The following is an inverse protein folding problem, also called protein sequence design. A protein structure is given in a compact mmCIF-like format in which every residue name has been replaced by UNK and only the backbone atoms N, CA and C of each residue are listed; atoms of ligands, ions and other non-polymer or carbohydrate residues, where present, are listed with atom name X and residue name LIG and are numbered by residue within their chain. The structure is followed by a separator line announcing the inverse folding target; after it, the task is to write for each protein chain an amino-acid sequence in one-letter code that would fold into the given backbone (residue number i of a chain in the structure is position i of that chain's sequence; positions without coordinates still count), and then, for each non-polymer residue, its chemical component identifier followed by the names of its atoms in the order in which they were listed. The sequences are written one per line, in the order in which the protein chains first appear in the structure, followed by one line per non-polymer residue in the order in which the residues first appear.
data_IF_472657025928
#
_entry.id   IF_472657025928
#
_cell.length_a   1.000
_cell.length_b   1.000
_cell.length_c   1.000
_cell.angle_alpha   90.00
_cell.angle_beta   90.00
_cell.angle_gamma   90.00
#
_symmetry.space_group_name_H-M   'P 1'
#
loop_
_entity.id
_entity.type
_entity.pdbx_description
1 polymer ?
#
# COMPACT_ATOMS: atom_id res chain seq x y z
N UNK A 1 -20.81 -32.42 -22.45
CA UNK A 1 -19.89 -31.26 -22.11
C UNK A 1 -20.91 -30.39 -22.81
N UNK A 2 -21.88 -29.05 -22.05
CA UNK A 2 -22.16 -27.98 -22.30
C UNK A 2 -21.27 -27.09 -22.68
N UNK A 3 -21.57 -26.51 -23.76
CA UNK A 3 -20.57 -25.17 -23.76
C UNK A 3 -20.99 -24.16 -23.10
N UNK A 4 -20.35 -23.99 -21.93
CA UNK A 4 -20.21 -22.61 -21.45
C UNK A 4 -20.69 -21.56 -22.10
N UNK A 5 -21.50 -21.13 -22.42
CA UNK A 5 -21.50 -19.86 -23.10
C UNK A 5 -20.49 -18.79 -22.78
N UNK A 6 -19.43 -18.46 -23.83
CA UNK A 6 -18.29 -17.36 -24.25
C UNK A 6 -19.00 -15.96 -23.88
N UNK A 7 -18.76 -15.34 -22.30
CA UNK A 7 -19.01 -14.14 -22.16
C UNK A 7 -18.47 -13.60 -22.87
N UNK A 8 -19.01 -11.88 -23.61
CA UNK A 8 -18.49 -11.38 -24.30
C UNK A 8 -17.92 -10.04 -23.33
N UNK A 9 -16.70 -9.42 -24.01
CA UNK A 9 -15.92 -8.42 -23.32
C UNK A 9 -16.90 -7.56 -22.45
N UNK A 10 -17.95 -7.28 -23.12
CA UNK A 10 -18.70 -6.31 -22.71
C UNK A 10 -19.43 -6.46 -21.28
N UNK A 11 -19.87 -8.27 -20.85
CA UNK A 11 -20.76 -8.85 -20.06
C UNK A 11 -19.41 -8.67 -18.84
N UNK A 12 -18.42 -8.99 -19.03
CA UNK A 12 -17.11 -9.06 -17.84
C UNK A 12 -16.80 -7.57 -17.57
N UNK A 13 -16.73 -6.43 -18.70
CA UNK A 13 -16.32 -5.46 -18.75
C UNK A 13 -17.09 -4.71 -17.30
N UNK A 14 -18.76 -5.02 -17.52
CA UNK A 14 -19.66 -4.68 -17.07
C UNK A 14 -19.58 -5.01 -15.59
N UNK A 15 -19.22 -5.80 -14.93
CA UNK A 15 -18.81 -6.32 -13.74
C UNK A 15 -17.83 -5.75 -13.09
N UNK A 16 -16.50 -5.29 -14.15
CA UNK A 16 -15.91 -4.19 -13.24
C UNK A 16 -15.95 -2.67 -12.63
N UNK A 17 -17.36 -2.49 -13.11
CA UNK A 17 -18.06 -0.83 -12.62
C UNK A 17 -18.14 -0.89 -11.07
N UNK A 18 -18.70 -1.97 -10.38
CA UNK A 18 -18.98 -1.25 -9.07
C UNK A 18 -17.33 -1.24 -8.68
N UNK A 19 -16.54 -2.28 -8.87
CA UNK A 19 -15.45 -2.35 -8.39
C UNK A 19 -14.08 -1.21 -8.58
N UNK A 20 -14.16 -0.20 -9.80
CA UNK A 20 -13.95 0.74 -9.93
C UNK A 20 -14.61 1.93 -9.28
N UNK A 21 -15.72 1.67 -9.13
CA UNK A 21 -16.52 2.64 -8.27
C UNK A 21 -15.83 3.02 -6.64
N UNK A 22 -15.62 1.70 -6.00
CA UNK A 22 -15.03 1.37 -4.78
C UNK A 22 -13.55 1.67 -4.97
N UNK A 23 -12.92 1.45 -5.87
CA UNK A 23 -11.33 2.28 -6.00
C UNK A 23 -11.43 3.92 -5.93
N UNK A 24 -12.19 4.39 -6.28
CA UNK A 24 -12.97 5.77 -6.39
C UNK A 24 -13.30 5.84 -5.17
N UNK A 25 -13.82 5.46 -4.64
CA UNK A 25 -14.40 6.37 -2.82
C UNK A 25 -13.36 6.09 -2.16
N UNK A 26 -13.14 4.51 -2.38
CA UNK A 26 -11.66 4.10 -1.05
C UNK A 26 -10.70 4.96 -0.60
N UNK A 27 -10.23 4.97 -2.41
CA UNK A 27 -9.21 5.83 -2.69
C UNK A 27 -9.27 7.24 -2.32
N UNK A 28 -10.39 8.00 -2.22
CA UNK A 28 -10.46 9.22 -2.48
C UNK A 28 -10.46 9.88 -0.35
N UNK A 29 -11.29 8.48 0.05
CA UNK A 29 -11.13 8.22 1.25
C UNK A 29 -9.43 8.33 2.21
N UNK A 30 -9.41 7.49 1.46
CA UNK A 30 -8.20 7.26 2.35
C UNK A 30 -7.04 8.27 2.11
N UNK A 31 -6.88 9.10 0.68
CA UNK A 31 -6.21 10.22 0.17
C UNK A 31 -6.40 11.46 1.59
N UNK A 32 -7.85 11.72 1.85
CA UNK A 32 -7.95 13.05 2.35
C UNK A 32 -7.67 12.69 4.04
N UNK A 33 -7.91 11.26 4.01
CA UNK A 33 -7.79 10.70 5.33
C UNK A 33 -5.91 10.92 6.18
N UNK A 34 -5.27 10.51 5.22
CA UNK A 34 -3.92 11.00 5.15
C UNK A 34 -3.20 12.00 4.92
N UNK A 35 -3.72 13.11 4.36
CA UNK A 35 -3.41 14.24 4.18
C UNK A 35 -4.21 15.37 5.63
N UNK A 36 -5.10 14.92 6.33
CA UNK A 36 -5.29 15.40 6.92
C UNK A 36 -4.14 14.87 8.16
N UNK A 37 -3.93 13.60 8.75
CA UNK A 37 -2.82 13.12 9.35
C UNK A 37 -1.53 13.90 9.53
N UNK A 38 -1.01 14.14 8.28
CA UNK A 38 -0.08 14.97 7.80
C UNK A 38 -0.04 16.43 8.27
N UNK A 39 -1.32 16.96 7.70
CA UNK A 39 -1.44 18.22 7.88
C UNK A 39 -1.63 18.85 9.78
N UNK A 40 -1.94 17.62 10.44
CA UNK A 40 -1.76 17.40 11.99
C UNK A 40 -0.33 17.37 12.27
N UNK A 41 0.31 16.18 11.94
CA UNK A 41 1.54 16.00 12.30
C UNK A 41 2.28 17.18 12.16
N UNK A 42 2.63 18.03 11.38
CA UNK A 42 2.97 19.11 10.41
C UNK A 42 2.49 20.39 11.19
N UNK A 43 1.53 20.98 12.17
CA UNK A 43 1.65 21.85 12.37
C UNK A 43 2.15 22.05 13.62
N UNK A 44 3.15 21.06 14.32
CA UNK A 44 3.66 20.92 15.59
C UNK A 44 4.99 20.39 15.20
N UNK A 45 5.72 21.38 15.58
CA UNK A 45 7.31 21.26 15.84
C UNK A 45 8.03 19.84 16.59
N UNK A 46 7.03 19.65 17.62
CA UNK A 46 7.36 18.76 18.54
C UNK A 46 6.47 17.35 17.97
N UNK A 47 5.63 17.22 17.35
CA UNK A 47 5.61 16.49 16.46
C UNK A 47 6.20 15.52 14.96
N UNK A 48 6.47 16.72 14.45
CA UNK A 48 7.10 16.62 13.42
C UNK A 48 8.53 15.97 13.94
N UNK A 49 9.21 16.41 14.85
CA UNK A 49 10.70 15.71 15.06
C UNK A 49 10.33 14.28 15.25
N UNK A 50 9.04 14.17 16.17
CA UNK A 50 9.05 12.51 17.00
C UNK A 50 8.10 11.43 16.34
N UNK A 51 7.21 12.27 14.78
CA UNK A 51 6.49 11.06 14.33
C UNK A 51 7.04 11.10 12.78
N UNK A 52 8.52 11.34 12.48
CA UNK A 52 8.95 11.48 11.31
C UNK A 52 8.59 10.44 10.62
N UNK A 53 9.00 8.61 11.13
CA UNK A 53 8.17 8.32 10.10
C UNK A 53 6.96 7.65 10.14
N UNK A 54 6.07 8.09 11.22
CA UNK A 54 4.63 8.02 10.45
C UNK A 54 4.03 9.24 10.01
N UNK A 55 4.40 10.42 9.88
CA UNK A 55 4.33 11.41 8.68
C UNK A 55 4.95 10.66 7.24
N UNK A 56 5.81 10.14 7.27
CA UNK A 56 6.25 9.40 6.10
C UNK A 56 5.02 8.03 6.18
N UNK A 57 5.00 7.16 6.46
CA UNK A 57 4.17 6.69 6.48
C UNK A 57 2.73 6.72 5.85
N UNK A 58 2.13 7.68 6.00
CA UNK A 58 0.98 8.73 5.87
C UNK A 58 1.11 9.16 4.39
N UNK A 59 1.91 9.75 4.10
CA UNK A 59 2.73 10.42 2.72
C UNK A 59 2.36 8.91 1.81
N UNK A 60 2.80 8.22 2.40
CA UNK A 60 3.05 6.92 1.56
C UNK A 60 1.71 6.16 0.93
N UNK A 61 0.83 6.11 2.37
CA UNK A 61 -0.27 5.59 2.26
C UNK A 61 -1.25 6.74 1.34
N UNK A 62 -0.97 7.65 1.28
CA UNK A 62 -2.05 8.74 0.89
C UNK A 62 -1.57 8.62 -0.96
N UNK A 63 -0.22 8.76 -1.49
CA UNK A 63 -0.03 8.64 -2.60
C UNK A 63 -0.53 6.91 -3.24
N UNK A 64 -0.82 6.47 -2.38
CA UNK A 64 -1.41 4.60 -2.68
C UNK A 64 -2.73 5.05 -2.77
N UNK A 65 -3.48 5.94 -2.19
CA UNK A 65 -4.55 6.42 -2.08
C UNK A 65 -5.01 7.24 -3.39
N UNK A 66 -4.12 8.25 -3.74
CA UNK A 66 -4.40 8.97 -5.14
C UNK A 66 -3.93 7.64 -6.31
N UNK A 67 -3.03 6.95 -5.99
CA UNK A 67 -3.04 6.10 -6.90
C UNK A 67 -4.31 5.15 -7.49
N UNK A 68 -4.75 4.88 -6.25
CA UNK A 68 -5.85 3.98 -6.66
C UNK A 68 -7.41 5.31 -7.51
N UNK A 69 -7.42 6.47 -6.80
CA UNK A 69 -8.99 7.23 -7.23
C UNK A 69 -8.16 7.60 -8.81
N UNK A 70 -7.08 7.68 -8.68
CA UNK A 70 -6.52 8.66 -10.45
C UNK A 70 -6.28 7.20 -11.53
N UNK A 71 -5.81 6.08 -10.93
CA UNK A 71 -5.58 5.34 -12.06
C UNK A 71 -6.63 4.64 -12.01
N UNK A 72 -6.98 3.61 -10.85
CA UNK A 72 -7.85 2.26 -10.41
C UNK A 72 -9.50 2.97 -10.83
N UNK A 73 -9.45 3.96 -10.61
CA UNK A 73 -11.00 4.61 -10.63
C UNK A 73 -11.22 5.74 -11.47
N UNK A 74 -10.76 6.87 -11.79
CA UNK A 74 -11.75 7.82 -12.07
C UNK A 74 -10.79 7.24 -14.32
N UNK A 75 -9.80 7.76 -14.24
CA UNK A 75 -9.61 7.32 -15.68
C UNK A 75 -9.73 5.88 -16.21
N UNK A 76 -9.88 4.62 -15.79
CA UNK A 76 -10.61 3.64 -15.85
C UNK A 76 -12.00 3.43 -15.86
N UNK A 77 -12.70 3.88 -15.12
CA UNK A 77 -14.32 3.98 -15.06
C UNK A 77 -14.18 4.98 -16.68
N UNK A 78 -13.96 6.23 -17.20
CA UNK A 78 -14.17 6.71 -18.14
C UNK A 78 -13.70 6.01 -19.56
N UNK A 79 -12.65 5.54 -19.28
CA UNK A 79 -12.01 4.77 -20.24
C UNK A 79 -13.17 4.01 -20.36
N UNK A 80 -13.15 2.91 -19.17
CA UNK A 80 -14.74 1.40 -20.20
C UNK A 80 -15.98 2.21 -20.00
N UNK A 81 -16.51 3.66 -19.85
CA UNK A 81 -17.55 4.01 -19.99
C UNK A 81 -17.93 4.05 -21.62
N UNK A 82 -16.30 4.86 -22.22
CA UNK A 82 -16.44 5.25 -23.31
C UNK A 82 -16.59 4.29 -24.02
N UNK A 83 -15.34 2.78 -23.61
CA UNK A 83 -15.76 1.60 -24.78
C UNK A 83 -17.21 1.52 -24.69
N UNK A 84 -17.62 0.88 -23.86
CA UNK A 84 -19.31 0.58 -23.57
C UNK A 84 -20.12 1.69 -24.53
N UNK A 85 -19.65 2.41 -24.64
CA UNK A 85 -20.28 3.48 -25.50
C UNK A 85 -20.51 3.38 -27.33
N UNK A 86 -19.20 2.36 -27.26
CA UNK A 86 -18.78 2.28 -28.96
C UNK A 86 -19.68 0.58 -29.33
N UNK A 87 -20.60 1.10 -30.21
CA UNK A 87 -21.58 -0.02 -30.84
C UNK A 87 -20.33 -1.33 -30.92
N UNK A 88 -19.15 -0.91 -31.67
CA UNK A 88 -18.31 -1.82 -32.00
C UNK A 88 -17.96 -2.63 -30.72
N UNK A 89 -17.92 -2.68 -29.69
CA UNK A 89 -17.54 -3.12 -28.56
C UNK A 89 -18.34 -3.91 -28.04
N UNK A 90 -19.64 -4.19 -28.58
CA UNK A 90 -20.47 -5.16 -27.74
C UNK A 90 -20.05 -6.71 -28.26
N UNK A 91 -19.71 -6.44 -29.83
CA UNK A 91 -19.32 -8.02 -30.32
C UNK A 91 -17.55 -8.08 -30.09
N UNK A 92 -16.94 -7.49 -29.50
CA UNK A 92 -15.75 -7.76 -29.19
C UNK A 92 -15.48 -8.91 -28.42
N UNK A 93 -14.63 -9.39 -28.61
CA UNK A 93 -13.66 -10.40 -27.30
C UNK A 93 -12.50 -10.09 -26.36
N UNK A 94 -12.00 -9.66 -27.45
CA UNK A 94 -10.62 -8.79 -26.71
C UNK A 94 -10.39 -7.56 -26.18
N UNK A 95 -9.83 -6.86 -25.40
CA UNK A 95 -9.44 -5.72 -25.09
C UNK A 95 -8.94 -5.24 -26.25
N UNK A 96 -8.70 -3.63 -26.61
CA UNK A 96 -8.16 -3.27 -27.31
C UNK A 96 -6.55 -3.36 -26.76
N UNK A 97 -5.58 -3.08 -27.75
CA UNK A 97 -4.04 -3.43 -27.17
C UNK A 97 -3.52 -1.87 -27.57
N UNK A 98 -2.28 -1.71 -26.89
CA UNK A 98 -1.83 -0.17 -26.85
C UNK A 98 -0.20 -1.16 -26.76
N UNK A 99 1.13 0.04 -27.13
CA UNK A 99 2.07 -0.33 -26.67
C UNK A 99 2.36 0.00 -25.02
N UNK A 100 3.49 -1.32 -24.38
CA UNK A 100 3.72 -1.26 -23.27
C UNK A 100 4.16 0.43 -22.66
N UNK A 101 4.94 0.98 -23.26
CA UNK A 101 5.89 2.14 -23.46
C UNK A 101 4.49 2.96 -22.81
N UNK A 102 3.24 2.69 -23.66
CA UNK A 102 2.29 3.77 -23.52
C UNK A 102 1.60 3.88 -22.39
N UNK A 103 1.57 2.66 -21.99
CA UNK A 103 1.45 2.15 -19.94
C UNK A 103 2.03 3.12 -19.07
N UNK A 104 3.54 2.46 -19.50
CA UNK A 104 4.73 3.00 -18.76
C UNK A 104 4.59 4.71 -18.34
N UNK A 105 4.29 5.30 -19.53
CA UNK A 105 4.35 7.07 -19.55
C UNK A 105 2.86 7.40 -18.71
N UNK A 106 1.50 6.33 -17.90
CA UNK A 106 1.09 6.69 -17.36
C UNK A 106 1.50 6.96 -15.98
N UNK A 107 1.73 8.43 -15.84
CA UNK A 107 2.52 8.91 -14.40
C UNK A 107 1.54 7.97 -12.90
N UNK A 108 0.00 7.55 -13.12
CA UNK A 108 -0.64 6.83 -12.25
C UNK A 108 -0.30 5.41 -12.17
N UNK A 109 0.72 4.76 -13.22
CA UNK A 109 1.54 3.18 -12.82
C UNK A 109 2.35 3.67 -12.29
N UNK A 110 2.92 5.29 -12.10
CA UNK A 110 4.53 5.15 -11.00
C UNK A 110 3.80 5.42 -9.75
N UNK A 111 2.57 6.49 -9.68
CA UNK A 111 2.20 6.15 -8.00
C UNK A 111 1.83 4.78 -7.52
N UNK A 112 1.38 3.99 -8.62
CA UNK A 112 1.18 2.32 -8.11
C UNK A 112 2.22 1.96 -7.60
N UNK A 113 3.30 2.50 -7.71
CA UNK A 113 4.69 1.43 -7.31
C UNK A 113 4.87 2.28 -6.31
N UNK A 114 5.20 3.57 -6.38
CA UNK A 114 5.36 4.18 -4.88
C UNK A 114 4.63 3.68 -3.68
N UNK A 115 3.43 3.82 -4.09
CA UNK A 115 2.37 3.72 -3.18
C UNK A 115 1.68 2.01 -2.99
N UNK A 116 2.59 1.33 -3.74
CA UNK A 116 2.85 0.12 -3.10
C UNK A 116 3.69 -0.64 -2.38
N UNK A 117 4.64 -0.06 -2.67
CA UNK A 117 6.47 -0.39 -1.95
C UNK A 117 6.74 0.58 -0.37
N UNK A 118 5.97 2.30 -0.77
CA UNK A 118 6.23 2.93 0.05
C UNK A 118 5.78 2.34 1.70
N UNK A 119 4.30 1.81 1.52
CA UNK A 119 3.69 1.70 2.98
C UNK A 119 4.36 0.26 3.48
N UNK A 120 5.06 -0.52 2.42
CA UNK A 120 5.86 -1.70 2.81
C UNK A 120 7.12 -1.57 3.57
N UNK A 121 8.09 -0.69 3.03
CA UNK A 121 9.23 -0.19 3.54
C UNK A 121 9.41 0.56 5.01
N UNK A 122 8.28 1.62 5.37
CA UNK A 122 7.60 2.15 6.38
C UNK A 122 7.32 1.12 7.02
N UNK A 123 6.34 0.42 6.94
CA UNK A 123 6.01 -0.52 7.97
C UNK A 123 7.36 -1.55 8.58
N UNK A 124 8.50 -1.52 7.70
CA UNK A 124 9.35 -2.59 7.87
C UNK A 124 10.65 -1.26 9.09
N UNK A 125 10.94 -0.29 8.55
CA UNK A 125 11.62 0.48 9.53
C UNK A 125 10.65 0.94 10.48
N UNK A 126 9.28 0.90 10.56
CA UNK A 126 8.82 0.91 12.34
C UNK A 126 9.31 -0.01 12.98
N UNK A 127 8.78 -1.70 12.18
CA UNK A 127 9.64 -2.55 13.05
C UNK A 127 10.26 -3.14 13.63
N UNK A 128 12.04 -2.09 12.46
CA UNK A 128 13.33 -2.16 13.06
C UNK A 128 13.18 -1.10 14.23
N UNK A 129 12.78 -0.12 14.02
CA UNK A 129 12.52 0.76 15.13
C UNK A 129 12.49 0.58 16.72
N UNK A 130 11.26 -0.51 16.50
CA UNK A 130 10.79 -0.09 17.68
C UNK A 130 11.72 -1.66 18.65
N UNK A 131 11.94 -2.58 17.28
CA UNK A 131 13.25 -3.92 18.06
C UNK A 131 14.13 -3.23 18.74
N UNK A 132 14.90 -2.12 18.44
CA UNK A 132 15.66 -1.34 18.43
C UNK A 132 15.70 -0.63 19.59
N UNK A 133 14.76 -0.18 19.48
CA UNK A 133 14.34 0.55 21.21
C UNK A 133 13.95 -0.27 22.25
N UNK A 134 14.09 -1.36 21.71
CA UNK A 134 13.43 -2.66 23.16
C UNK A 134 14.64 -3.21 23.06
N UNK A 135 15.32 -3.88 22.37
CA UNK A 135 16.76 -4.97 22.44
C UNK A 135 17.90 -3.95 22.78
N UNK A 136 18.18 -2.74 22.50
CA UNK A 136 19.24 -1.93 22.47
C UNK A 136 18.93 -0.26 22.86
N UNK A 137 17.98 -0.39 24.57
CA UNK A 137 17.72 1.29 24.60
C UNK A 137 18.70 2.04 24.62
N UNK A 138 19.89 2.12 25.36
CA UNK A 138 21.43 2.72 25.53
C UNK A 138 21.64 3.38 24.14
N UNK A 139 21.73 2.35 23.26
CA UNK A 139 21.92 2.88 22.04
C UNK A 139 21.09 3.46 21.14
N UNK A 140 20.22 3.61 21.11
CA UNK A 140 18.68 4.00 20.52
C UNK A 140 18.75 4.98 20.59
N UNK A 141 18.91 5.50 22.49
CA UNK A 141 18.85 6.84 22.97
C UNK A 141 19.26 7.91 22.83
N UNK A 142 20.72 7.52 22.30
CA UNK A 142 21.61 8.26 21.39
C UNK A 142 21.67 7.98 20.19
N UNK A 143 20.62 7.22 19.24
CA UNK A 143 20.84 7.65 17.81
C UNK A 143 19.34 7.57 17.29
N UNK A 144 18.76 7.80 17.77
CA UNK A 144 17.28 8.27 17.87
C UNK A 144 17.02 8.51 16.62
N UNK A 145 17.07 10.40 16.74
CA UNK A 145 16.66 11.06 15.56
C UNK A 145 17.31 10.64 14.46
N UNK A 146 18.46 10.40 14.32
CA UNK A 146 19.34 10.57 12.95
C UNK A 146 18.39 8.62 12.66
N UNK A 147 18.50 7.67 13.16
CA UNK A 147 17.73 6.32 12.46
C UNK A 147 16.98 6.87 12.21
N UNK A 148 15.87 7.76 12.35
CA UNK A 148 14.61 7.66 11.78
C UNK A 148 15.02 8.64 10.40
N UNK A 149 15.70 9.60 10.25
CA UNK A 149 16.13 10.17 9.01
C UNK A 149 16.36 9.36 8.14
N UNK A 150 17.32 8.44 8.10
CA UNK A 150 18.06 7.28 7.86
C UNK A 150 17.29 6.15 7.06
N UNK A 151 16.37 5.85 7.81
CA UNK A 151 15.47 4.86 7.72
C UNK A 151 14.03 5.20 6.97
N UNK A 152 14.09 6.40 6.78
CA UNK A 152 13.22 6.94 5.69
C UNK A 152 13.79 7.16 4.39
N UNK A 153 14.86 7.85 4.65
CA UNK A 153 16.17 7.85 3.19
C UNK A 153 15.81 7.01 3.00
N UNK A 154 16.42 5.68 3.16
CA UNK A 154 16.51 4.33 2.92
C UNK A 154 15.48 4.15 2.09
N UNK A 155 14.32 4.28 3.47
CA UNK A 155 13.23 3.55 2.50
C UNK A 155 12.51 4.22 1.05
N UNK A 156 12.39 5.78 0.82
CA UNK A 156 12.71 6.52 -0.23
C UNK A 156 13.36 6.45 -1.52
N UNK A 157 14.98 5.83 -1.15
CA UNK A 157 15.78 5.24 -1.86
C UNK A 157 15.38 4.02 -2.93
N UNK A 158 14.90 3.34 -2.00
CA UNK A 158 14.38 1.90 -2.43
C UNK A 158 13.19 2.09 -3.16
N UNK A 159 12.70 2.58 -3.33
CA UNK A 159 11.26 3.17 -3.47
C UNK A 159 11.39 3.95 -4.89
N UNK A 160 11.96 4.65 -4.94
CA UNK A 160 12.79 5.15 -6.37
C UNK A 160 13.47 4.54 -7.45
N UNK A 161 14.64 3.97 -6.46
CA UNK A 161 14.98 2.83 -7.06
C UNK A 161 14.22 1.78 -7.84
N UNK A 162 13.16 1.36 -7.16
CA UNK A 162 12.71 0.19 -7.81
C UNK A 162 11.84 0.85 -8.87
N UNK A 163 11.06 2.24 -8.81
CA UNK A 163 10.59 2.79 -9.82
C UNK A 163 11.11 2.89 -11.12
N UNK A 164 12.38 3.45 -11.15
CA UNK A 164 13.28 3.68 -12.27
C UNK A 164 13.62 2.49 -12.64
N UNK A 165 14.04 1.07 -12.22
CA UNK A 165 13.77 -0.11 -12.58
C UNK A 165 12.60 -0.80 -13.37
N UNK A 166 11.65 -0.55 -12.99
CA UNK A 166 9.94 -0.22 -13.55
C UNK A 166 10.00 0.43 -15.04
N UNK A 167 10.43 1.43 -15.08
CA UNK A 167 10.13 2.63 -16.26
C UNK A 167 11.55 1.81 -17.18
N UNK A 168 12.16 1.64 -16.40
CA UNK A 168 13.69 1.04 -17.16
C UNK A 168 12.93 -0.27 -18.31
N UNK A 169 12.33 -1.10 -17.65
CA UNK A 169 11.84 -2.68 -18.36
C UNK A 169 10.73 -1.95 -19.31
N UNK A 170 9.66 -0.82 -18.88
CA UNK A 170 8.54 -0.64 -19.60
C UNK A 170 9.00 0.56 -20.61
N UNK A 171 9.63 1.16 -20.82
CA UNK A 171 10.33 2.06 -21.80
C UNK A 171 11.17 1.47 -22.76
N UNK A 172 12.37 0.63 -22.19
CA UNK A 172 13.82 0.24 -23.13
C UNK A 172 13.28 -1.18 -23.51
N UNK A 173 13.74 -1.93 -22.48
CA UNK A 173 13.50 -3.69 -22.90
C UNK A 173 12.20 -3.93 -23.51
N UNK A 174 11.05 -3.53 -22.80
CA UNK A 174 9.79 -4.32 -23.55
C UNK A 174 8.78 -3.31 -23.89
N UNK A 175 9.42 -2.35 -24.58
CA UNK A 175 8.86 -1.32 -25.21
C UNK A 175 8.01 -1.93 -25.89
N UNK A 176 8.39 -2.08 -27.09
CA UNK A 176 7.25 -2.75 -27.92
C UNK A 176 6.28 -3.84 -27.62
N UNK A 177 6.30 -4.48 -26.41
CA UNK A 177 5.57 -5.53 -26.27
C UNK A 177 3.74 -4.72 -26.32
N UNK A 178 2.98 -5.51 -26.75
CA UNK A 178 1.64 -4.97 -27.15
C UNK A 178 0.70 -5.61 -25.45
N UNK A 179 0.00 -4.15 -24.66
CA UNK A 179 -0.30 -4.39 -23.52
C UNK A 179 -2.15 -4.48 -23.89
N UNK A 180 -2.56 -4.78 -22.59
CA UNK A 180 -4.00 -4.64 -22.92
C UNK A 180 -4.62 -3.24 -22.33
N UNK A 181 -5.49 -2.91 -23.04
CA UNK A 181 -6.09 -1.31 -22.04
C UNK A 181 -5.95 -1.09 -21.23
N UNK A 182 -6.51 -1.78 -20.08
CA UNK A 182 -6.10 -1.61 -19.04
C UNK A 182 -5.08 -2.04 -18.19
N UNK A 183 -4.48 -0.27 -18.83
CA UNK A 183 -2.83 -0.46 -17.94
C UNK A 183 -2.71 -0.67 -16.80
N UNK A 184 -2.84 -2.36 -16.33
CA UNK A 184 -2.19 -2.84 -15.04
C UNK A 184 -1.15 -2.41 -14.72
N UNK A 185 -0.64 -2.48 -13.69
CA UNK A 185 0.92 -2.48 -13.67
C UNK A 185 1.68 -3.70 -14.02
N UNK A 186 1.05 -4.91 -13.79
CA UNK A 186 1.70 -5.88 -15.26
C UNK A 186 1.65 -5.49 -16.79
N UNK A 187 0.79 -4.98 -17.45
CA UNK A 187 0.87 -4.58 -18.49
C UNK A 187 1.76 -3.23 -18.92
N UNK A 188 2.19 -2.63 -17.45
CA UNK A 188 2.99 -1.38 -18.57
C UNK A 188 4.40 -1.89 -17.45
N UNK A 189 4.35 -2.92 -16.93
CA UNK A 189 6.22 -3.40 -16.32
C UNK A 189 6.33 -4.72 -16.58
N UNK A 190 5.98 -5.51 -16.97
CA UNK A 190 6.26 -6.53 -17.44
C UNK A 190 5.59 -7.87 -16.12
N UNK A 191 5.78 -8.64 -16.51
CA UNK A 191 5.65 -9.91 -15.98
C UNK A 191 7.04 -10.04 -14.75
N UNK A 192 8.24 -10.23 -14.79
CA UNK A 192 9.04 -9.84 -13.61
C UNK A 192 8.68 -9.19 -12.70
N UNK A 193 8.86 -7.47 -12.86
CA UNK A 193 9.08 -6.53 -12.25
C UNK A 193 7.59 -6.57 -11.29
N UNK A 194 6.19 -6.73 -11.46
CA UNK A 194 5.16 -6.96 -11.37
C UNK A 194 5.16 -7.89 -10.01
N UNK A 195 5.48 -9.36 -9.99
CA UNK A 195 6.17 -10.42 -9.60
C UNK A 195 6.85 -9.69 -8.39
N UNK A 196 7.84 -8.90 -8.65
CA UNK A 196 8.84 -8.37 -7.81
C UNK A 196 8.26 -7.64 -7.08
N UNK A 197 7.61 -6.68 -7.18
CA UNK A 197 6.70 -5.78 -6.44
C UNK A 197 5.53 -6.63 -5.58
N UNK A 198 5.24 -7.37 -6.00
CA UNK A 198 4.07 -8.12 -5.09
C UNK A 198 5.14 -9.10 -3.64
N UNK A 199 5.80 -9.35 -4.45
CA UNK A 199 6.57 -10.50 -3.25
C UNK A 199 7.42 -8.90 -2.45
N UNK A 200 7.85 -8.19 -2.71
CA UNK A 200 8.57 -7.20 -1.77
C UNK A 200 7.79 -6.67 -1.00
N UNK A 201 6.21 -6.12 -1.45
CA UNK A 201 5.64 -5.39 -0.72
C UNK A 201 4.96 -6.24 0.26
N UNK A 202 5.14 -8.16 0.08
CA UNK A 202 4.45 -8.97 1.13
C UNK A 202 5.92 -9.02 2.51
N UNK A 203 6.68 -8.99 1.73
CA UNK A 203 8.07 -9.34 2.74
C UNK A 203 7.99 -8.17 3.49
N UNK A 204 7.69 -6.69 3.21
CA UNK A 204 8.25 -5.78 3.77
C UNK A 204 7.12 -5.80 5.06
N UNK A 205 5.93 -5.85 4.86
CA UNK A 205 4.66 -6.02 5.80
C UNK A 205 5.15 -6.94 6.60
N UNK A 206 5.42 -8.31 6.51
CA UNK A 206 5.40 -9.55 6.83
C UNK A 206 6.77 -9.08 7.74
N UNK A 207 7.94 -8.96 7.41
CA UNK A 207 8.96 -8.41 8.10
C UNK A 207 8.52 -7.82 9.13
N UNK A 208 7.79 -6.31 8.83
CA UNK A 208 7.85 -5.39 9.76
C UNK A 208 6.92 -6.13 10.93
N UNK A 209 5.80 -6.80 10.73
CA UNK A 209 4.92 -7.84 11.66
C UNK A 209 6.00 -8.57 12.71
N UNK A 210 6.65 -9.14 12.36
CA UNK A 210 7.54 -10.43 12.56
C UNK A 210 8.80 -9.12 14.07
N UNK A 211 8.72 -8.32 13.22
CA UNK A 211 9.52 -7.40 14.25
C UNK A 211 9.10 -6.82 15.23
N UNK A 212 7.48 -6.04 14.88
CA UNK A 212 6.93 -5.60 15.88
C UNK A 212 6.50 -7.17 16.99
N UNK A 213 6.42 -7.57 16.24
CA UNK A 213 5.64 -8.94 17.33
C UNK A 213 6.78 -9.40 18.34
N UNK A 214 7.65 -9.43 17.65
CA UNK A 214 9.50 -10.22 18.30
C UNK A 214 9.41 -8.47 19.54
N UNK A 215 9.59 -7.53 19.14
CA UNK A 215 9.53 -6.24 20.37
C UNK A 215 8.45 -6.29 21.69
N UNK A 216 6.94 -6.91 21.40
CA UNK A 216 6.01 -7.22 22.15
C UNK A 216 6.47 -8.31 22.84
N UNK A 217 6.86 -9.79 22.02
CA UNK A 217 7.84 -10.66 23.39
C UNK A 217 8.53 -9.84 24.23
N UNK A 218 9.22 -9.41 23.81
CA UNK A 218 10.25 -8.73 24.51
C UNK A 218 9.98 -8.52 25.59
N UNK A 219 9.29 -7.16 25.74
CA UNK A 219 8.54 -6.10 26.82
C UNK A 219 7.51 -6.65 27.61
N UNK A 220 7.03 -8.08 27.28
CA UNK A 220 5.66 -8.68 27.96
C UNK A 220 6.68 -9.44 29.03
N UNK A 221 7.96 -9.99 28.47
CA UNK A 221 8.91 -11.27 29.13
C UNK A 221 9.77 -9.79 30.07
N UNK A 222 9.61 -8.47 29.74
CA UNK A 222 10.03 -7.92 31.42
C UNK A 222 9.23 -7.26 32.50
N UNK A 223 8.55 -7.00 31.66
CA UNK A 223 6.89 -6.78 32.50
C UNK A 223 6.61 -7.94 33.76
N UNK A 224 6.94 -9.20 33.39
CA UNK A 224 7.15 -10.59 34.38
C UNK A 224 8.21 -10.31 35.47
N UNK A 225 9.25 -9.71 34.81
CA UNK A 225 10.22 -9.30 35.97
C UNK A 225 9.69 -8.27 37.16
N UNK A 226 9.29 -7.67 37.31
CA UNK A 226 8.47 -6.42 37.90
C UNK A 226 8.80 -5.01 38.08
N UNK A 227 10.34 -4.92 36.70
CA UNK A 227 10.52 -3.28 36.41
C UNK A 227 9.47 -2.24 36.50
N UNK A 228 9.60 -1.21 36.92
CA UNK A 228 8.82 -0.19 36.68
C UNK A 228 7.46 -0.38 35.49
N UNK A 229 6.95 -0.63 36.20
CA UNK A 229 5.52 -0.88 36.13
C UNK A 229 4.55 -0.01 34.63
N UNK A 230 4.27 1.64 35.28
CA UNK A 230 3.66 2.59 35.38
C UNK A 230 4.08 3.24 33.54
N UNK A 231 5.66 2.81 33.53
CA UNK A 231 6.48 3.63 31.88
C UNK A 231 5.82 2.09 31.00
N UNK A 232 6.38 1.56 31.09
CA UNK A 232 6.35 -0.04 30.51
C UNK A 232 4.20 -0.10 30.46
N UNK A 233 3.85 -0.18 31.26
CA UNK A 233 2.17 -0.11 30.91
C UNK A 233 1.98 1.01 29.43
N UNK A 234 2.26 2.14 29.56
CA UNK A 234 2.14 3.26 28.37
C UNK A 234 2.79 2.63 27.14
N UNK A 235 4.19 2.26 26.92
CA UNK A 235 4.51 1.63 25.78
C UNK A 235 4.15 0.72 25.45
N UNK A 236 3.24 -0.54 26.24
CA UNK A 236 2.98 -1.66 25.95
C UNK A 236 1.72 -1.26 25.23
N UNK A 237 1.21 -0.30 25.30
CA UNK A 237 -0.17 0.01 25.10
C UNK A 237 -0.02 0.58 23.20
N UNK A 238 0.80 1.15 22.97
CA UNK A 238 1.21 1.77 21.64
C UNK A 238 2.04 0.82 20.93
N UNK A 239 2.64 -0.20 21.36
CA UNK A 239 3.27 -1.48 20.85
C UNK A 239 2.03 -2.29 20.70
N UNK A 240 0.73 -2.42 21.40
CA UNK A 240 -0.50 -3.34 21.05
C UNK A 240 -1.35 -2.78 19.70
N UNK A 241 -1.06 -1.45 20.24
CA UNK A 241 -1.64 -0.53 18.77
C UNK A 241 -0.82 -1.17 17.66
N UNK A 242 0.26 -0.81 17.53
CA UNK A 242 1.10 -0.97 16.46
C UNK A 242 1.32 -2.67 15.94
N UNK A 243 1.32 -3.34 16.78
CA UNK A 243 0.77 -4.78 16.25
C UNK A 243 -0.77 -5.27 15.85
N UNK A 244 -1.72 -4.62 16.31
CA UNK A 244 -2.80 -4.57 15.72
C UNK A 244 -3.10 -4.27 13.92
N UNK A 245 -2.23 -2.93 13.92
CA UNK A 245 -2.25 -1.86 12.63
C UNK A 245 -1.00 -3.19 11.77
N UNK A 246 -0.05 -3.74 12.34
CA UNK A 246 0.75 -4.85 11.71
C UNK A 246 -0.07 -5.90 11.42
N UNK A 247 -1.00 -6.65 12.14
CA UNK A 247 -1.96 -7.55 11.55
C UNK A 247 -2.88 -7.26 10.57
N UNK A 248 -3.25 -6.01 10.73
CA UNK A 248 -4.35 -5.57 9.56
C UNK A 248 -3.93 -5.13 8.18
N UNK A 249 -2.26 -5.08 8.17
CA UNK A 249 -1.56 -5.03 6.80
C UNK A 249 -1.29 -6.34 6.32
N UNK A 250 -1.14 -7.27 7.50
CA UNK A 250 -1.02 -8.69 7.11
C UNK A 250 -2.18 -9.10 6.29
N UNK A 251 -3.30 -9.32 7.00
CA UNK A 251 -4.78 -9.66 6.39
C UNK A 251 -4.84 -9.05 5.00
N UNK A 252 -4.98 -7.62 4.80
CA UNK A 252 -5.32 -6.56 4.03
C UNK A 252 -4.56 -6.50 2.81
N UNK A 253 -2.99 -6.73 3.14
CA UNK A 253 -2.29 -6.36 2.01
C UNK A 253 -1.45 -7.79 1.41
N UNK A 254 -1.09 -8.52 2.73
CA UNK A 254 -0.22 -9.47 2.07
C UNK A 254 -0.87 -10.65 1.38
N UNK A 255 -1.73 -11.13 2.40
CA UNK A 255 -3.11 -12.30 2.02
C UNK A 255 -3.18 -11.66 0.48
N UNK A 256 -3.62 -10.52 0.25
CA UNK A 256 -4.31 -10.46 -1.24
C UNK A 256 -3.31 -10.35 -1.98
N UNK A 257 -2.22 -9.95 -1.87
CA UNK A 257 -0.70 -9.77 -2.89
C UNK A 257 -0.35 -11.38 -2.86
N UNK A 258 -0.31 -12.40 -2.08
CA UNK A 258 0.09 -13.51 -2.53
C UNK A 258 -0.57 -14.30 -3.02
N UNK A 259 -1.99 -13.98 -3.15
CA UNK A 259 -3.03 -14.33 -4.24
C UNK A 259 -2.58 -14.23 -5.53
N UNK A 260 -2.22 -12.66 -5.68
CA UNK A 260 -1.98 -12.09 -6.82
C UNK A 260 -0.37 -12.68 -7.73
N UNK A 261 0.41 -13.17 -6.39
CA UNK A 261 1.83 -13.66 -6.66
C UNK A 261 1.47 -15.06 -7.42
N UNK A 262 0.64 -16.20 -6.57
CA UNK A 262 0.27 -17.12 -6.98
C UNK A 262 -0.28 -17.75 -8.09
N UNK A 263 -1.21 -16.98 -8.32
CA UNK A 263 -2.47 -16.46 -9.54
C UNK A 263 -1.69 -17.06 -10.74
N UNK A 264 -0.38 -15.83 -11.08
CA UNK A 264 0.61 -15.47 -11.62
C UNK A 264 0.95 -16.37 -12.40
N UNK A 265 1.25 -17.90 -11.59
CA UNK A 265 2.71 -18.88 -11.64
C UNK A 265 1.07 -20.19 -12.19
N UNK A 266 0.04 -19.52 -12.28
CA UNK A 266 -0.69 -20.85 -12.58
C UNK A 266 -1.30 -21.92 -12.03
N UNK A 267 -0.78 -21.80 -10.85
CA UNK A 267 -1.52 -22.60 -9.69
C UNK A 267 -3.19 -22.97 -9.38
N UNK A 268 -3.82 -21.79 -9.36
CA UNK A 268 -4.87 -21.45 -10.08
C UNK A 268 -5.73 -20.68 -10.78
N UNK A 269 -7.09 -20.75 -11.53
CA UNK A 269 -7.38 -19.45 -12.00
C UNK A 269 -8.42 -19.05 -11.58
N UNK A 270 -8.08 -18.00 -11.02
CA UNK A 270 -9.14 -16.96 -9.67
C UNK A 270 -9.89 -15.95 -10.81
N UNK A 271 -11.15 -15.63 -11.32
CA UNK A 271 -11.92 -14.56 -11.23
C UNK A 271 -11.45 -12.99 -11.52
N UNK A 272 -10.96 -12.53 -12.41
CA UNK A 272 -10.64 -11.42 -12.51
C UNK A 272 -11.24 -10.39 -11.59
N UNK A 273 -13.06 -10.48 -11.86
CA UNK A 273 -13.45 -9.54 -10.49
C UNK A 273 -13.24 -9.66 -9.45
N UNK A 274 -12.45 -10.91 -8.43
CA UNK A 274 -12.23 -11.41 -7.97
C UNK A 274 -10.85 -10.87 -7.17
N UNK A 275 -10.26 -11.18 -8.37
CA UNK A 275 -8.64 -9.65 -8.25
C UNK A 275 -8.71 -8.33 -7.82
N UNK A 276 -10.27 -8.02 -8.40
CA UNK A 276 -10.09 -6.51 -8.53
C UNK A 276 -10.78 -6.68 -7.06
N UNK A 277 -11.54 -7.23 -6.61
CA UNK A 277 -11.96 -6.98 -4.97
C UNK A 277 -10.89 -7.43 -3.93
N UNK A 278 -9.66 -8.07 -3.96
CA UNK A 278 -8.56 -8.15 -3.60
C UNK A 278 -7.86 -6.85 -3.34
N UNK A 279 -7.55 -6.27 -4.59
CA UNK A 279 -7.26 -4.95 -4.30
C UNK A 279 -7.58 -3.93 -3.90
N UNK A 280 -9.19 -3.68 -3.36
CA UNK A 280 -10.00 -3.08 -2.39
C UNK A 280 -9.45 -3.50 -1.70
N UNK A 281 -9.26 -4.31 -0.75
CA UNK A 281 -8.84 -4.94 0.48
C UNK A 281 -7.27 -3.89 0.65
N UNK A 282 -6.51 -3.64 -0.21
CA UNK A 282 -5.04 -3.14 -0.64
C UNK A 282 -5.17 -1.96 0.11
N UNK A 283 -5.92 -0.30 -0.74
CA UNK A 283 -6.13 0.64 -0.54
C UNK A 283 -7.44 0.81 0.94
N UNK A 284 -7.76 -0.30 1.46
CA UNK A 284 -8.84 0.01 2.58
C UNK A 284 -7.63 -0.39 3.88
N UNK A 285 -6.69 -0.41 3.73
CA UNK A 285 -5.42 -0.78 4.84
C UNK A 285 -5.31 1.18 4.94
N UNK A 286 -4.84 1.41 3.72
CA UNK A 286 -4.87 2.90 3.39
C UNK A 286 -5.94 3.63 4.49
N UNK A 287 -6.89 3.69 4.14
CA UNK A 287 -8.23 4.32 4.43
C UNK A 287 -8.64 4.24 6.01
N UNK A 288 -7.84 2.82 7.03
CA UNK A 288 -7.50 2.82 8.71
C UNK A 288 -6.40 3.53 8.97
N UNK A 289 -5.95 3.76 8.48
CA UNK A 289 -5.03 4.68 8.79
C UNK A 289 -5.24 6.17 10.12
N UNK A 290 -6.28 6.72 9.76
CA UNK A 290 -6.31 7.97 10.46
C UNK A 290 -7.22 7.22 11.55
N UNK A 291 -8.19 6.03 11.45
CA UNK A 291 -8.46 5.68 12.90
C UNK A 291 -7.49 5.18 13.77
N UNK A 292 -6.31 4.55 12.91
CA UNK A 292 -5.40 3.72 13.66
C UNK A 292 -4.29 4.82 14.06
N UNK A 293 -3.80 5.56 13.66
CA UNK A 293 -2.68 6.66 13.84
C UNK A 293 -3.23 8.09 14.54
N UNK A 294 -4.66 8.35 13.88
CA UNK A 294 -5.29 9.46 14.67
C UNK A 294 -6.09 9.35 16.12
N UNK A 295 -7.30 8.63 15.79
CA UNK A 295 -7.82 8.82 16.67
C UNK A 295 -7.37 7.81 18.05
N UNK A 296 -6.50 7.00 17.61
CA UNK A 296 -6.16 6.14 18.88
C UNK A 296 -4.63 6.57 19.40
N UNK A 297 -4.03 7.51 19.17
CA UNK A 297 -2.92 8.09 19.47
C UNK A 297 -3.35 9.23 20.31
N UNK A 298 -2.98 8.90 21.97
CA UNK A 298 -3.76 10.39 23.04
C UNK A 298 -3.41 11.59 22.53
N UNK A 299 -1.80 11.49 22.07
CA UNK A 299 -1.47 12.54 21.76
C UNK A 299 -2.05 13.67 20.68
N UNK A 300 -2.47 12.69 19.36
CA UNK A 300 -3.01 13.36 18.52
C UNK A 300 -4.10 13.48 18.76
N UNK A 301 -5.34 13.08 19.76
CA UNK A 301 -6.31 13.51 20.09
C UNK A 301 -6.27 14.93 20.75
N UNK A 302 -5.28 14.72 21.84
CA UNK A 302 -5.21 16.31 22.36
C UNK A 302 -4.60 17.36 21.71
N UNK A 303 -4.10 17.31 20.21
CA UNK A 303 -4.00 18.40 19.85
C UNK A 303 -5.02 19.02 18.23
N UNK A 304 -5.98 17.75 18.51
CA UNK A 304 -7.34 17.85 17.44
C UNK A 304 -8.03 18.70 18.51
N UNK A 305 -7.85 18.26 19.85
CA UNK A 305 -8.83 19.62 20.61
C UNK A 305 -8.23 21.01 20.75
N UNK A 306 -6.91 20.95 20.52
CA UNK A 306 -6.20 22.47 20.08
C UNK A 306 -6.31 23.31 18.77
N UNK A 307 -6.57 22.17 18.22
CA UNK A 307 -7.04 23.37 16.90
C UNK A 307 -8.35 23.34 15.86
N UNK A 308 -9.10 22.23 16.52
CA UNK A 308 -10.23 22.66 16.45
C UNK A 308 -11.56 23.31 16.99
#
# INVERSE_FOLDING_TARGET
MSSLPRLTLYDTTKQFIPVYWTYCGIGLFAFIANLFIVFIYLSSAQLRSRFTLFIGLAIAEGINGAAFLMAAGFKRTIRIARLLMEDSFRTMYSYPRTLRSDCALQFENSLFVIGNQGPAMLSLALGIERFCAIRFPTTYRHFKEKMFHVLLILSAVICITSLCVALYIGLVIEKDLLASLPCTLSNAFGFTYTTFNYFFTAFGHTAGFILNFAAFWIIQNFKNIGRNSQVIAKEIEQIRLMNFVSICSVIMVVIPNMFLYVTRFNFFTLDYVILGWLNCAFVSRSAFSLHLLGFRSPRFRQRVSEVG
#
